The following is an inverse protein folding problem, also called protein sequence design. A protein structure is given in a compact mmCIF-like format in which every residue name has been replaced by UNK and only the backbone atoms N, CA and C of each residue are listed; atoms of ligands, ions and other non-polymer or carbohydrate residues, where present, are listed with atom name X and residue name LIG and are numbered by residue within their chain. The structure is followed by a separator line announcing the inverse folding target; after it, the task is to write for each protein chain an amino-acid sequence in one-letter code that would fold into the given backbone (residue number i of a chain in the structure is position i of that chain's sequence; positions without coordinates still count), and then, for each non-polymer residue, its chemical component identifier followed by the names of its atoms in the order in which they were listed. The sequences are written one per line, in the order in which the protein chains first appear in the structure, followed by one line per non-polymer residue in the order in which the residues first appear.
data_IF_267843546343
#
_entry.id   IF_267843546343
#
_cell.length_a   1.000
_cell.length_b   1.000
_cell.length_c   1.000
_cell.angle_alpha   90.00
_cell.angle_beta   90.00
_cell.angle_gamma   90.00
#
_symmetry.space_group_name_H-M   'P 1'
#
loop_
_entity.id
_entity.type
_entity.pdbx_description
1 polymer ?
#
# COMPACT_ATOMS: atom_id res chain seq x y z
N UNK A 1 50.73 -18.41 -6.94
CA UNK A 1 49.93 -19.22 -7.65
C UNK A 1 48.51 -18.89 -7.50
N UNK A 2 48.16 -17.71 -7.70
CA UNK A 2 46.44 -16.97 -7.91
C UNK A 2 46.20 -18.35 -8.54
N UNK A 3 44.94 -18.66 -7.80
CA UNK A 3 43.31 -19.52 -9.06
C UNK A 3 42.62 -18.66 -8.46
N UNK A 4 42.08 -17.37 -9.38
CA UNK A 4 40.89 -17.12 -9.01
C UNK A 4 40.14 -17.85 -9.88
N UNK A 5 39.01 -18.44 -8.66
CA UNK A 5 38.11 -19.47 -9.16
C UNK A 5 36.58 -18.73 -9.82
N UNK A 6 36.64 -18.65 -10.92
CA UNK A 6 35.85 -17.73 -11.02
C UNK A 6 34.43 -18.86 -11.12
N UNK A 7 33.24 -18.14 -10.29
CA UNK A 7 32.50 -19.23 -9.96
C UNK A 7 31.08 -18.60 -11.32
N UNK A 8 31.31 -19.89 -12.25
CA UNK A 8 30.22 -19.15 -13.59
C UNK A 8 28.49 -19.35 -13.00
N UNK A 9 27.62 -18.87 -14.64
CA UNK A 9 27.00 -18.30 -14.19
C UNK A 9 26.37 -19.98 -13.32
N UNK A 10 25.34 -19.49 -12.20
CA UNK A 10 24.79 -20.83 -11.62
C UNK A 10 22.82 -20.59 -12.15
N UNK A 11 22.58 -21.07 -13.27
CA UNK A 11 21.06 -21.11 -13.21
C UNK A 11 20.37 -21.39 -11.66
N UNK A 12 19.66 -20.29 -11.39
CA UNK A 12 18.75 -20.50 -10.44
C UNK A 12 17.34 -21.37 -10.67
N UNK A 13 17.12 -22.29 -11.45
CA UNK A 13 15.66 -23.29 -11.67
C UNK A 13 14.80 -23.15 -10.57
N UNK A 14 13.48 -21.82 -10.69
CA UNK A 14 12.54 -21.41 -10.29
C UNK A 14 11.89 -22.91 -10.01
N UNK A 15 11.28 -23.57 -9.52
CA UNK A 15 10.16 -24.50 -9.14
C UNK A 15 8.92 -24.12 -8.38
N UNK A 16 7.80 -24.73 -8.62
CA UNK A 16 6.53 -24.05 -7.60
C UNK A 16 6.12 -25.07 -7.48
N UNK A 17 5.36 -25.56 -6.44
CA UNK A 17 4.65 -26.34 -6.13
C UNK A 17 3.30 -26.42 -6.18
N UNK A 18 2.50 -27.19 -6.96
CA UNK A 18 0.82 -26.65 -6.81
C UNK A 18 0.51 -27.40 -5.93
N UNK A 19 -1.39 -27.51 -5.97
CA UNK A 19 -2.23 -27.78 -4.44
C UNK A 19 -2.24 -29.33 -4.62
N UNK A 20 -1.83 -29.91 -5.42
CA UNK A 20 -1.71 -31.49 -5.37
C UNK A 20 -0.24 -31.72 -4.80
N UNK A 21 0.47 -31.08 -4.45
CA UNK A 21 2.34 -31.17 -4.29
C UNK A 21 2.70 -31.76 -4.99
N UNK A 22 2.59 -31.10 -6.18
CA UNK A 22 3.47 -31.61 -7.57
C UNK A 22 4.60 -30.40 -7.76
N UNK A 23 5.92 -31.10 -8.25
CA UNK A 23 6.62 -29.67 -8.72
C UNK A 23 6.65 -29.58 -9.84
N UNK A 24 6.74 -28.15 -10.21
CA UNK A 24 6.29 -27.12 -11.88
C UNK A 24 7.53 -26.67 -12.34
N UNK A 25 8.35 -26.97 -13.21
CA UNK A 25 9.42 -26.10 -13.19
C UNK A 25 9.02 -25.36 -15.16
N UNK A 26 7.96 -25.72 -15.63
CA UNK A 26 7.39 -25.40 -16.83
C UNK A 26 6.97 -23.87 -17.02
N UNK A 27 6.90 -22.99 -17.54
CA UNK A 27 6.64 -21.93 -17.33
C UNK A 27 5.57 -21.45 -17.03
N UNK A 28 4.48 -22.76 -18.23
CA UNK A 28 2.87 -22.27 -18.53
C UNK A 28 2.53 -22.73 -17.03
N UNK A 29 2.68 -23.97 -16.54
CA UNK A 29 2.11 -24.35 -15.63
C UNK A 29 2.69 -23.79 -14.64
N UNK A 30 3.84 -22.81 -13.83
CA UNK A 30 3.61 -21.68 -13.07
C UNK A 30 2.69 -20.45 -13.27
N UNK A 31 2.59 -20.18 -14.31
CA UNK A 31 1.20 -19.20 -14.53
C UNK A 31 0.18 -19.55 -14.50
N UNK A 32 -0.14 -20.59 -14.30
CA UNK A 32 -1.26 -21.10 -14.10
C UNK A 32 -1.35 -21.24 -12.66
N UNK A 33 -0.25 -21.56 -12.24
CA UNK A 33 -0.59 -21.69 -10.25
C UNK A 33 -0.68 -20.17 -10.00
N UNK A 34 -0.27 -19.13 -10.42
CA UNK A 34 0.18 -18.13 -10.18
C UNK A 34 -1.46 -17.61 -10.18
N UNK A 35 -1.89 -17.84 -11.40
CA UNK A 35 -3.66 -17.25 -11.40
C UNK A 35 -4.12 -18.17 -10.82
N UNK A 36 -4.38 -19.32 -10.35
CA UNK A 36 -4.89 -19.65 -9.19
C UNK A 36 -4.92 -19.57 -8.42
N UNK A 37 -3.95 -19.14 -7.26
CA UNK A 37 -3.49 -18.50 -6.33
C UNK A 37 -4.31 -16.95 -6.11
N UNK A 38 -4.00 -16.20 -7.27
CA UNK A 38 -4.48 -14.79 -7.17
C UNK A 38 -6.04 -14.95 -7.39
N UNK A 39 -6.47 -15.64 -8.25
CA UNK A 39 -8.05 -15.86 -8.27
C UNK A 39 -8.45 -16.54 -7.44
N UNK A 40 -7.92 -17.38 -6.30
CA UNK A 40 -8.42 -17.99 -5.22
C UNK A 40 -8.50 -16.68 -4.19
N UNK A 41 -7.53 -16.21 -4.12
CA UNK A 41 -7.19 -14.98 -2.66
C UNK A 41 -8.17 -14.02 -2.68
N UNK A 42 -8.51 -13.54 -4.07
CA UNK A 42 -8.95 -12.39 -4.80
C UNK A 42 -10.78 -12.86 -4.61
N UNK A 43 -10.80 -13.94 -5.41
CA UNK A 43 -12.10 -14.42 -5.18
C UNK A 43 -13.35 -14.88 -3.66
N UNK A 44 -11.93 -15.57 -2.94
CA UNK A 44 -12.10 -15.72 -1.22
C UNK A 44 -11.55 -14.91 -0.46
N UNK A 45 -12.15 -13.81 -1.04
CA UNK A 45 -12.91 -12.62 -0.51
C UNK A 45 -13.87 -12.99 0.05
N UNK A 46 -14.13 -14.14 0.58
CA UNK A 46 -15.53 -14.17 1.85
C UNK A 46 -14.25 -13.50 2.99
N UNK A 47 -14.37 -12.08 2.90
CA UNK A 47 -14.26 -11.73 4.43
C UNK A 47 -15.66 -12.54 4.98
N UNK A 48 -14.76 -12.65 5.62
CA UNK A 48 -15.62 -13.29 7.53
C UNK A 48 -15.69 -12.06 8.05
N UNK A 49 -16.54 -11.12 7.63
CA UNK A 49 -16.99 -9.81 8.17
C UNK A 49 -17.44 -10.23 9.26
N UNK A 50 -16.67 -10.91 10.60
CA UNK A 50 -16.72 -11.00 11.87
C UNK A 50 -16.20 -9.70 12.34
N UNK A 51 -16.26 -8.65 11.79
CA UNK A 51 -16.10 -7.53 12.18
C UNK A 51 -16.54 -6.27 11.21
N UNK A 52 -17.02 -6.76 9.93
CA UNK A 52 -18.24 -5.49 9.16
C UNK A 52 -19.83 -5.96 9.76
N UNK A 53 -19.67 -6.13 11.30
CA UNK A 53 -21.08 -4.93 11.33
C UNK A 53 -20.25 -3.68 11.10
N UNK A 54 -20.84 -3.36 9.93
CA UNK A 54 -21.08 -1.86 9.65
C UNK A 54 -22.17 -2.02 10.92
N UNK A 55 -21.49 -1.31 11.63
CA UNK A 55 -22.65 -0.77 12.78
C UNK A 55 -23.16 0.37 11.25
N UNK A 56 -24.51 0.22 10.58
CA UNK A 56 -25.51 1.14 10.21
C UNK A 56 -26.03 1.73 11.75
N UNK A 57 -25.15 2.49 12.92
CA UNK A 57 -24.93 3.47 13.61
C UNK A 57 -26.16 4.80 12.92
N UNK A 58 -26.92 4.50 12.78
CA UNK A 58 -28.05 5.62 12.86
C UNK A 58 -28.21 6.82 13.88
N UNK A 59 -26.54 6.28 14.65
CA UNK A 59 -26.20 7.76 16.12
C UNK A 59 -24.97 8.17 14.93
N UNK A 60 -26.24 9.61 14.64
CA UNK A 60 -24.77 10.92 14.31
C UNK A 60 -24.56 10.86 12.51
N UNK A 61 -25.59 11.06 11.60
CA UNK A 61 -25.00 12.46 10.92
C UNK A 61 -24.45 13.50 11.38
N UNK A 62 -23.94 13.02 12.41
CA UNK A 62 -22.74 14.40 12.63
C UNK A 62 -22.24 14.92 11.62
N UNK A 63 -22.33 15.91 11.79
CA UNK A 63 -21.26 16.72 10.21
C UNK A 63 -20.02 16.83 11.07
N UNK A 64 -19.65 16.12 10.67
CA UNK A 64 -17.60 15.96 10.45
C UNK A 64 -17.62 17.01 10.35
N UNK A 65 -16.53 17.71 11.31
CA UNK A 65 -15.89 19.10 10.91
C UNK A 65 -14.77 18.99 10.13
N UNK A 66 -14.04 20.35 9.84
CA UNK A 66 -12.95 20.14 9.08
C UNK A 66 -11.80 19.83 9.97
N UNK A 67 -11.09 19.17 9.22
CA UNK A 67 -9.65 18.52 10.00
C UNK A 67 -8.90 19.41 10.18
N UNK A 68 -8.82 19.39 11.52
CA UNK A 68 -7.62 20.54 12.37
C UNK A 68 -6.42 20.67 12.29
N UNK A 69 -5.60 21.70 12.03
CA UNK A 69 -3.67 21.54 11.68
C UNK A 69 -3.22 20.37 12.81
N UNK A 70 -3.59 20.77 13.91
CA UNK A 70 -3.06 19.85 15.02
C UNK A 70 -3.63 18.36 14.58
N UNK A 71 -4.54 17.83 14.43
CA UNK A 71 -4.71 16.20 13.65
C UNK A 71 -3.64 16.23 13.20
N UNK A 72 -3.87 16.91 11.87
CA UNK A 72 -3.16 16.58 10.37
C UNK A 72 -2.01 16.68 10.93
N UNK A 73 -1.03 16.92 11.87
CA UNK A 73 0.45 16.97 12.50
C UNK A 73 0.93 15.73 12.92
N UNK A 74 -0.31 15.24 14.10
CA UNK A 74 -0.36 14.06 14.76
C UNK A 74 -0.67 12.88 13.91
N UNK A 75 -1.08 12.78 12.88
CA UNK A 75 -1.17 12.09 12.02
C UNK A 75 0.14 11.44 11.09
N UNK A 76 0.44 12.88 10.63
CA UNK A 76 2.48 12.93 9.84
C UNK A 76 2.79 12.17 11.00
N UNK A 77 2.93 12.70 12.13
CA UNK A 77 3.89 12.16 13.08
C UNK A 77 3.74 10.90 13.44
N UNK A 78 2.68 10.44 13.48
CA UNK A 78 2.47 8.82 13.57
C UNK A 78 1.95 7.72 11.76
N UNK A 79 3.09 8.56 11.06
CA UNK A 79 2.77 7.81 9.82
C UNK A 79 4.02 7.04 10.35
N UNK A 80 4.05 5.58 9.54
CA UNK A 80 5.42 5.45 9.56
C UNK A 80 6.60 5.24 8.52
N UNK A 81 7.82 5.27 8.37
CA UNK A 81 8.85 5.78 8.03
C UNK A 81 9.44 4.74 7.19
N UNK A 82 10.07 4.75 5.92
CA UNK A 82 10.57 4.33 4.42
C UNK A 82 9.15 3.19 3.79
N UNK A 83 7.61 4.33 4.10
CA UNK A 83 7.11 3.78 2.98
C UNK A 83 7.57 4.43 1.50
N UNK A 84 7.40 3.64 0.32
CA UNK A 84 7.77 4.11 -0.59
C UNK A 84 7.19 5.48 -1.15
N UNK A 85 7.49 6.21 -1.75
CA UNK A 85 6.47 7.83 -2.25
C UNK A 85 5.71 7.15 -3.36
N UNK A 86 4.89 8.26 -3.83
CA UNK A 86 4.28 7.66 -4.77
C UNK A 86 4.59 8.23 -6.25
N UNK A 87 3.67 8.42 -7.12
CA UNK A 87 4.12 9.01 -8.29
C UNK A 87 4.92 10.21 -8.43
N UNK A 88 4.22 11.28 -7.13
CA UNK A 88 5.10 12.32 -6.99
C UNK A 88 6.98 12.59 -6.09
N UNK A 89 6.73 11.69 -6.02
CA UNK A 89 8.48 11.19 -5.56
C UNK A 89 8.78 11.42 -4.35
N UNK A 90 7.36 11.82 -3.63
CA UNK A 90 7.15 12.17 -2.24
C UNK A 90 7.08 11.63 -1.52
N UNK A 91 8.47 11.81 -0.43
CA UNK A 91 8.67 10.64 1.02
C UNK A 91 7.60 11.28 2.23
N UNK A 92 6.86 10.28 3.10
CA UNK A 92 6.94 11.06 4.48
C UNK A 92 7.48 11.71 5.19
N UNK A 93 8.55 11.37 4.92
CA UNK A 93 10.24 11.67 5.79
C UNK A 93 10.49 13.17 5.53
N UNK A 94 9.87 13.81 4.70
CA UNK A 94 10.24 14.85 3.47
C UNK A 94 9.04 15.72 4.05
N UNK A 95 7.35 15.57 4.47
CA UNK A 95 6.70 15.61 4.89
C UNK A 95 7.15 16.40 5.99
N UNK A 96 7.42 15.21 6.83
CA UNK A 96 7.57 15.35 8.47
C UNK A 96 8.41 16.60 9.04
N UNK A 97 9.48 16.82 7.90
CA UNK A 97 10.56 17.57 8.31
C UNK A 97 10.63 18.62 7.36
N UNK A 98 9.28 19.07 6.86
CA UNK A 98 9.27 20.13 5.94
C UNK A 98 8.94 21.46 6.85
N UNK A 99 9.97 22.25 6.41
CA UNK A 99 9.19 23.37 6.88
C UNK A 99 7.90 23.94 7.45
N UNK A 100 7.74 24.70 8.19
CA UNK A 100 5.98 25.44 8.15
C UNK A 100 5.36 25.82 7.40
N UNK A 101 6.07 26.46 6.27
CA UNK A 101 5.51 27.06 4.92
C UNK A 101 4.96 25.91 4.46
N UNK A 102 5.82 24.80 4.28
CA UNK A 102 5.69 23.87 3.20
C UNK A 102 4.39 22.56 4.16
N UNK A 103 4.38 22.58 5.03
CA UNK A 103 3.62 22.24 6.37
C UNK A 103 2.11 22.58 5.63
N UNK A 104 1.85 24.17 5.88
CA UNK A 104 0.91 24.96 5.85
C UNK A 104 0.14 24.43 4.17
N UNK A 105 0.90 24.69 2.98
CA UNK A 105 0.38 24.13 1.79
C UNK A 105 -0.17 23.01 1.40
N UNK A 106 0.37 21.92 2.27
CA UNK A 106 -0.19 20.99 2.57
C UNK A 106 -1.36 20.87 3.35
N UNK A 107 -1.72 21.34 4.15
CA UNK A 107 -2.77 21.43 5.21
C UNK A 107 -3.65 22.25 4.63
N UNK A 108 -3.64 23.15 3.57
CA UNK A 108 -4.26 23.76 2.93
C UNK A 108 -5.33 22.98 1.79
N UNK A 109 -4.16 22.12 1.17
CA UNK A 109 -4.96 21.26 -0.02
C UNK A 109 -5.59 20.31 0.57
N UNK A 110 -5.45 19.50 1.87
CA UNK A 110 -6.26 18.97 2.46
C UNK A 110 -7.52 19.88 3.05
N UNK A 111 -7.40 20.60 3.40
CA UNK A 111 -8.89 21.29 3.55
C UNK A 111 -9.60 22.05 2.29
N UNK A 112 -8.73 21.86 1.27
CA UNK A 112 -9.56 22.35 0.56
C UNK A 112 -10.41 21.10 -0.33
N UNK A 113 -10.23 19.69 -0.57
CA UNK A 113 -10.05 18.99 -0.74
C UNK A 113 -11.74 18.32 -0.08
N UNK A 114 -11.45 18.57 1.60
CA UNK A 114 -12.65 18.41 2.45
C UNK A 114 -13.84 19.42 2.20
N UNK A 115 -13.52 20.89 1.63
CA UNK A 115 -14.31 21.71 1.68
C UNK A 115 -15.20 20.84 0.28
N UNK A 116 -14.21 20.98 -0.83
CA UNK A 116 -14.71 20.65 -2.08
C UNK A 116 -15.05 19.20 -2.62
N UNK A 117 -15.06 18.31 -1.90
CA UNK A 117 -15.06 16.84 -1.99
C UNK A 117 -14.66 16.10 -3.14
N UNK A 118 -13.77 17.26 -4.25
CA UNK A 118 -13.39 16.64 -5.25
C UNK A 118 -11.51 16.87 -5.02
N UNK A 119 -10.93 16.08 -6.07
CA UNK A 119 -8.98 16.23 -6.11
C UNK A 119 -9.17 17.99 -7.17
N UNK A 120 -8.16 18.61 -6.57
CA UNK A 120 -7.84 19.32 -7.19
C UNK A 120 -7.45 18.86 -8.91
N UNK A 121 -7.22 19.58 -9.89
CA UNK A 121 -7.06 19.80 -10.84
C UNK A 121 -5.71 19.99 -10.88
N UNK A 122 -5.13 18.63 -11.58
CA UNK A 122 -3.13 19.16 -12.21
C UNK A 122 -2.99 20.32 -13.08
#
# INVERSE_FOLDING_TARGET
NLKEESKGFQPQTVALENHQGEICVDTTSMLNIWENFFRSTLTNNEYKTENEQLHQNNQDKQKLEEPTKIEIIEIIKKSKRSKSPGEDGITIEQIKYSSEEKFDRIYNLIKQIWKEKCMPKK
#
